data_IF_996800262436
#
_entry.id   IF_996800262436
#
_cell.length_a   1.000
_cell.length_b   1.000
_cell.length_c   1.000
_cell.angle_alpha   90.00
_cell.angle_beta   90.00
_cell.angle_gamma   90.00
#
_symmetry.space_group_name_H-M   'P 1'
#
loop_
_entity.id
_entity.type
_entity.pdbx_description
1 polymer ?
#
# COMPACT_ATOMS: atom_id res chain seq x y z
N UNK A 1 -49.54 26.04 -53.53
CA UNK A 1 -48.00 26.11 -54.31
C UNK A 1 -47.50 27.76 -54.10
N UNK A 2 -46.21 27.92 -53.99
CA UNK A 2 -45.63 29.36 -54.08
C UNK A 2 -44.95 29.62 -53.34
N UNK A 3 -43.76 29.63 -53.02
CA UNK A 3 -42.52 30.25 -52.16
C UNK A 3 -42.40 32.10 -52.57
N UNK A 4 -41.77 32.64 -50.74
CA UNK A 4 -40.67 33.62 -51.28
C UNK A 4 -40.71 34.18 -50.05
N UNK A 5 -39.29 33.57 -49.11
CA UNK A 5 -38.47 34.87 -48.63
C UNK A 5 -38.48 35.46 -47.74
N UNK A 6 -37.75 36.38 -46.61
CA UNK A 6 -36.22 36.38 -46.86
C UNK A 6 -36.01 36.15 -45.33
N UNK A 7 -34.95 35.07 -45.05
CA UNK A 7 -34.45 35.49 -43.76
C UNK A 7 -32.77 36.16 -44.16
N UNK A 8 -32.29 37.29 -44.19
CA UNK A 8 -31.29 37.76 -43.89
C UNK A 8 -30.46 38.17 -42.88
N UNK A 9 -29.13 38.03 -42.52
CA UNK A 9 -27.95 38.51 -41.62
C UNK A 9 -28.08 37.29 -40.43
N UNK A 10 -27.35 36.93 -39.80
CA UNK A 10 -25.57 37.15 -40.35
C UNK A 10 -24.43 36.26 -39.67
N UNK A 11 -24.00 36.09 -40.18
CA UNK A 11 -22.40 34.65 -40.17
C UNK A 11 -22.20 35.69 -38.73
N UNK A 12 -21.74 34.78 -37.57
CA UNK A 12 -20.81 35.81 -36.45
C UNK A 12 -20.30 34.37 -35.31
N UNK A 13 -19.61 34.04 -35.32
CA UNK A 13 -18.47 33.32 -34.11
C UNK A 13 -18.94 33.04 -33.31
N UNK A 14 -18.24 32.46 -32.76
CA UNK A 14 -17.74 32.01 -31.21
C UNK A 14 -17.27 30.42 -31.22
N UNK A 15 -16.03 30.13 -31.44
CA UNK A 15 -15.27 28.83 -30.93
C UNK A 15 -14.99 29.29 -29.29
N UNK A 16 -15.50 27.97 -28.55
CA UNK A 16 -15.25 27.72 -27.01
C UNK A 16 -15.10 26.25 -26.59
N UNK A 17 -14.40 25.67 -27.23
CA UNK A 17 -13.82 24.46 -26.87
C UNK A 17 -13.56 24.22 -25.62
N UNK A 18 -14.38 24.66 -24.43
CA UNK A 18 -14.02 24.03 -23.47
C UNK A 18 -13.68 22.61 -22.88
N UNK A 19 -12.29 22.16 -22.93
CA UNK A 19 -12.25 20.90 -22.65
C UNK A 19 -12.72 20.31 -21.20
N UNK A 20 -13.18 20.28 -20.98
CA UNK A 20 -13.53 19.06 -19.65
C UNK A 20 -12.40 18.04 -19.05
N UNK A 21 -11.02 18.96 -18.63
CA UNK A 21 -9.89 18.17 -17.92
C UNK A 21 -11.02 17.60 -16.89
N UNK A 22 -10.96 15.83 -16.90
CA UNK A 22 -11.66 15.11 -15.78
C UNK A 22 -10.03 15.04 -14.68
N UNK A 23 -10.35 15.44 -13.92
CA UNK A 23 -9.52 15.66 -13.23
C UNK A 23 -9.81 13.91 -12.32
N UNK A 24 -8.85 13.35 -13.46
CA UNK A 24 -8.45 11.79 -12.78
C UNK A 24 -8.17 12.06 -10.96
N UNK A 25 -8.90 11.82 -9.99
CA UNK A 25 -8.18 11.44 -8.66
C UNK A 25 -7.83 10.43 -8.90
N UNK A 26 -6.10 9.88 -9.25
CA UNK A 26 -5.45 9.11 -8.77
C UNK A 26 -5.28 8.95 -7.22
N UNK A 27 -5.99 7.63 -6.79
CA UNK A 27 -5.32 7.07 -5.27
C UNK A 27 -4.54 6.80 -5.91
N UNK A 28 -3.25 7.84 -4.83
CA UNK A 28 -1.68 7.57 -4.84
C UNK A 28 -2.09 6.45 -3.37
N UNK A 29 -1.96 4.57 -3.99
CA UNK A 29 -1.72 3.72 -3.15
C UNK A 29 -0.14 4.31 -2.62
N UNK A 30 -0.48 5.00 -1.48
CA UNK A 30 0.91 5.23 -0.82
C UNK A 30 1.27 4.28 -0.10
N UNK A 31 1.94 3.31 -1.19
CA UNK A 31 2.74 1.83 -0.94
C UNK A 31 3.96 2.64 -0.30
N UNK A 32 4.14 2.83 0.84
CA UNK A 32 5.71 2.98 1.64
C UNK A 32 5.71 1.64 1.76
N UNK A 33 6.74 1.33 0.98
CA UNK A 33 7.49 0.44 0.92
C UNK A 33 8.80 0.02 2.15
N UNK A 34 8.09 -0.90 3.17
CA UNK A 34 9.39 -0.95 4.05
C UNK A 34 10.48 -1.57 3.97
N UNK A 35 11.52 -1.42 4.47
CA UNK A 35 12.90 -1.70 4.29
C UNK A 35 13.09 -3.57 4.35
N UNK A 36 13.82 -4.41 3.41
CA UNK A 36 13.97 -5.30 3.07
C UNK A 36 14.20 -6.15 4.92
N UNK A 37 14.01 -7.29 5.39
CA UNK A 37 14.12 -7.75 6.46
C UNK A 37 16.10 -7.85 7.00
N UNK A 38 16.43 -7.57 8.55
CA UNK A 38 17.57 -7.41 8.70
C UNK A 38 17.92 -8.52 9.76
N UNK A 39 18.84 -9.79 9.56
CA UNK A 39 18.59 -10.47 10.28
C UNK A 39 19.63 -11.93 9.72
N UNK A 40 21.01 -12.22 10.57
CA UNK A 40 21.33 -13.57 9.66
C UNK A 40 20.83 -14.78 9.02
N UNK A 41 19.80 -14.66 9.21
CA UNK A 41 18.51 -15.99 8.82
C UNK A 41 17.37 -15.44 7.85
N UNK A 42 17.41 -13.95 7.83
CA UNK A 42 16.51 -13.07 6.75
C UNK A 42 16.56 -13.17 5.29
N UNK A 43 17.62 -13.67 5.15
CA UNK A 43 18.32 -12.63 3.96
C UNK A 43 17.32 -12.82 2.43
N UNK A 44 16.11 -13.91 2.61
CA UNK A 44 15.46 -14.38 0.98
C UNK A 44 13.71 -13.61 0.79
N UNK A 45 13.90 -12.49 1.99
CA UNK A 45 12.35 -12.14 1.87
C UNK A 45 12.66 -10.81 2.38
N UNK A 46 10.89 -9.90 2.12
CA UNK A 46 11.04 -8.34 2.60
C UNK A 46 10.17 -8.36 2.92
N UNK A 47 9.66 -7.55 4.24
CA UNK A 47 8.59 -7.24 4.86
C UNK A 47 7.99 -6.06 4.11
N UNK A 48 6.67 -5.99 3.41
CA UNK A 48 6.03 -4.92 3.08
C UNK A 48 4.72 -4.19 3.92
N UNK A 49 5.11 -2.73 3.77
CA UNK A 49 3.87 -2.30 4.41
C UNK A 49 2.94 -1.96 3.56
N UNK A 50 1.48 -2.12 4.38
CA UNK A 50 0.53 -1.79 3.35
C UNK A 50 -0.80 -1.33 4.27
N UNK A 51 -1.89 -0.79 4.35
CA UNK A 51 -2.81 -0.66 4.93
C UNK A 51 -4.10 -0.91 4.51
N UNK A 52 -4.58 -1.72 5.60
CA UNK A 52 -6.11 -2.63 5.72
C UNK A 52 -7.38 -1.40 6.62
N UNK A 53 -8.23 -0.23 5.68
CA UNK A 53 -8.84 0.38 6.31
C UNK A 53 -8.01 1.61 7.32
N UNK A 54 -8.27 1.60 8.63
CA UNK A 54 -7.43 2.68 9.38
C UNK A 54 -6.25 2.22 9.82
N UNK A 55 -6.22 0.86 9.71
CA UNK A 55 -4.92 -0.09 10.64
C UNK A 55 -3.01 0.20 9.34
N UNK A 56 -2.56 -0.07 9.47
CA UNK A 56 -1.46 -0.51 9.14
C UNK A 56 -0.74 -1.96 9.38
N UNK A 57 -0.76 -2.25 8.42
CA UNK A 57 -0.39 -3.97 8.49
C UNK A 57 1.29 -4.28 7.73
N UNK A 58 1.84 -5.50 8.04
CA UNK A 58 3.06 -5.54 7.99
C UNK A 58 2.80 -7.06 6.67
N UNK A 59 3.54 -7.52 6.04
CA UNK A 59 3.15 -8.40 4.95
C UNK A 59 4.96 -9.24 4.36
N UNK A 60 4.78 -10.44 4.62
CA UNK A 60 6.19 -10.60 4.05
C UNK A 60 6.16 -11.24 2.72
N UNK A 61 6.61 -10.78 1.73
CA UNK A 61 7.27 -12.00 0.63
C UNK A 61 6.79 -13.32 0.58
N UNK A 62 6.61 -13.83 -0.57
CA UNK A 62 6.62 -15.36 -0.81
C UNK A 62 7.55 -16.27 -0.41
N UNK A 63 8.94 -15.58 -1.41
CA UNK A 63 10.60 -16.01 -0.65
C UNK A 63 10.70 -16.21 0.54
N UNK A 64 10.10 -15.87 1.20
CA UNK A 64 10.62 -15.55 2.60
C UNK A 64 10.70 -16.86 3.23
N UNK A 65 11.58 -17.40 3.81
CA UNK A 65 11.46 -18.86 4.97
C UNK A 65 11.12 -18.88 6.39
N UNK A 66 10.59 -19.30 6.92
CA UNK A 66 10.22 -18.94 8.47
C UNK A 66 11.81 -19.94 8.69
N UNK A 67 12.70 -19.60 9.55
CA UNK A 67 13.90 -19.63 9.92
C UNK A 67 13.38 -20.75 11.48
N UNK A 68 13.29 -22.18 11.34
CA UNK A 68 13.82 -23.21 11.95
C UNK A 68 14.47 -22.71 13.42
N UNK A 69 13.73 -22.06 13.61
CA UNK A 69 13.96 -21.38 15.23
C UNK A 69 12.89 -21.63 16.79
N UNK A 70 13.14 -22.50 17.72
CA UNK A 70 11.99 -22.09 18.89
C UNK A 70 11.01 -21.25 18.65
N UNK A 71 9.77 -21.52 17.97
CA UNK A 71 8.68 -20.03 18.14
C UNK A 71 9.11 -18.92 17.26
N UNK A 72 9.45 -18.83 16.24
CA UNK A 72 9.50 -17.77 15.49
C UNK A 72 8.43 -16.58 15.48
N UNK A 73 8.91 -15.13 15.52
CA UNK A 73 8.15 -14.28 15.88
C UNK A 73 8.27 -13.39 15.15
N UNK A 74 7.15 -12.33 14.89
CA UNK A 74 7.19 -11.06 13.96
C UNK A 74 8.25 -9.87 15.47
N UNK A 75 9.33 -9.76 14.85
CA UNK A 75 9.58 -8.38 15.43
C UNK A 75 10.15 -7.24 14.83
N UNK A 76 9.58 -6.37 15.38
CA UNK A 76 9.35 -5.01 14.97
C UNK A 76 10.29 -4.35 15.22
N UNK A 77 10.99 -3.07 15.08
CA UNK A 77 12.18 -1.80 15.77
C UNK A 77 11.40 -0.88 15.05
N UNK A 78 11.14 -0.01 16.27
CA UNK A 78 10.87 1.58 15.87
C UNK A 78 12.64 2.60 15.29
N UNK A 79 11.90 3.30 15.19
CA UNK A 79 13.34 4.44 14.60
C UNK A 79 13.88 5.05 16.18
N UNK A 80 13.33 4.50 17.49
CA UNK A 80 13.79 5.10 18.85
C UNK A 80 15.00 3.81 19.15
N UNK A 81 14.67 2.67 18.20
CA UNK A 81 15.31 1.23 18.18
C UNK A 81 14.35 0.31 19.93
N UNK A 82 13.27 0.55 19.67
CA UNK A 82 12.57 0.33 20.45
C UNK A 82 12.03 -1.77 19.84
N UNK A 83 11.94 -2.82 20.54
CA UNK A 83 11.79 -3.63 19.78
C UNK A 83 10.46 -4.24 20.43
N UNK A 84 9.45 -4.77 19.20
CA UNK A 84 8.07 -5.61 19.56
C UNK A 84 8.25 -6.78 19.12
N UNK A 85 8.10 -7.40 20.32
CA UNK A 85 7.61 -9.27 19.77
C UNK A 85 6.44 -9.34 19.45
N UNK A 86 6.01 -9.30 18.44
CA UNK A 86 4.36 -9.45 18.00
C UNK A 86 3.96 -11.42 17.61
N UNK A 87 3.27 -11.03 16.43
CA UNK A 87 2.64 -12.71 16.13
C UNK A 87 3.59 -13.89 15.87
N UNK A 88 3.95 -14.89 16.68
CA UNK A 88 4.24 -16.05 16.09
C UNK A 88 4.04 -16.24 14.21
N UNK A 89 5.25 -16.62 13.37
CA UNK A 89 5.12 -16.61 12.27
C UNK A 89 4.43 -17.87 12.00
N UNK A 90 5.06 -19.08 12.17
CA UNK A 90 3.89 -20.26 12.04
C UNK A 90 3.04 -20.59 12.99
N UNK A 91 1.81 -21.32 12.79
CA UNK A 91 0.91 -21.21 14.06
C UNK A 91 0.51 -22.47 13.44
N UNK A 92 -0.60 -23.44 14.59
CA UNK A 92 -0.96 -24.62 14.76
C UNK A 92 -1.74 -24.98 13.01
N UNK A 93 -1.21 -26.17 12.68
CA UNK A 93 -1.54 -26.81 11.35
C UNK A 93 -1.12 -26.21 9.76
N UNK A 94 0.06 -26.15 9.97
CA UNK A 94 0.71 -25.27 8.64
C UNK A 94 0.43 -24.06 8.23
N UNK A 95 -0.42 -23.44 9.31
CA UNK A 95 -0.78 -22.29 8.66
C UNK A 95 0.24 -21.23 9.11
N UNK A 96 0.05 -19.79 9.34
CA UNK A 96 1.32 -18.55 9.11
C UNK A 96 0.84 -17.39 9.11
N UNK A 97 1.37 -16.75 9.88
CA UNK A 97 1.03 -15.33 9.94
C UNK A 97 1.54 -14.67 8.98
N UNK A 98 1.32 -14.66 7.83
CA UNK A 98 1.87 -13.87 6.55
C UNK A 98 2.13 -12.52 6.61
N UNK A 99 0.47 -12.03 7.11
CA UNK A 99 0.12 -10.71 7.24
C UNK A 99 0.14 -10.34 8.69
N UNK A 100 0.39 -8.95 9.39
CA UNK A 100 -0.13 -8.96 10.68
C UNK A 100 -0.31 -7.50 10.35
N UNK A 101 -1.12 -7.10 11.51
CA UNK A 101 -1.67 -5.63 11.72
C UNK A 101 -0.92 -5.47 12.83
N UNK A 102 -0.27 -3.88 12.77
CA UNK A 102 0.45 -3.00 13.61
C UNK A 102 -0.04 -2.52 15.05
N UNK A 103 -0.11 -3.08 16.17
CA UNK A 103 -0.79 -2.59 17.06
C UNK A 103 -0.63 -1.27 17.22
N UNK A 104 -1.49 -0.11 17.56
CA UNK A 104 -1.39 1.37 18.20
C UNK A 104 -0.60 1.74 18.39
N UNK A 105 0.27 0.89 19.77
CA UNK A 105 1.62 1.70 20.22
C UNK A 105 2.50 1.26 19.25
N UNK A 106 2.64 0.92 18.19
CA UNK A 106 3.65 1.03 17.32
C UNK A 106 4.23 1.94 16.57
N UNK A 107 4.44 3.23 16.52
CA UNK A 107 3.81 4.38 16.09
C UNK A 107 4.83 4.31 14.63
N UNK A 108 5.75 3.30 14.45
CA UNK A 108 6.73 3.65 13.23
C UNK A 108 7.39 2.23 13.01
N UNK A 109 8.36 2.13 11.78
CA UNK A 109 9.03 0.89 11.97
C UNK A 109 10.08 1.08 11.22
N UNK A 110 11.16 1.22 11.55
CA UNK A 110 12.33 1.30 10.93
C UNK A 110 13.51 -0.11 10.86
N UNK A 111 13.11 -1.42 11.29
CA UNK A 111 13.25 -2.41 10.57
C UNK A 111 12.62 -3.35 10.97
N UNK A 112 12.38 -4.62 10.16
CA UNK A 112 11.73 -6.10 10.49
C UNK A 112 13.19 -6.85 10.89
N UNK A 113 12.67 -7.70 11.58
CA UNK A 113 14.23 -8.80 12.14
C UNK A 113 13.46 -9.97 12.71
N UNK A 114 14.21 -10.96 12.72
CA UNK A 114 13.25 -12.56 12.43
C UNK A 114 14.72 -13.40 13.07
#
# INVERSE_FOLDING_TARGET
MSSKSWFKMGFLSMVAATGLFVASNGFAADAHTTAKFEGVKANTGMAMHGRSGNNDTLTWSEEFKIPDTPAPHWQVVDTKGNVYLLQRLAIKGDKQNRTIVLPSYVHDVAKVQI
#
